data_IF_451004904680
#
_entry.id   IF_451004904680
#
_cell.length_a   1.000
_cell.length_b   1.000
_cell.length_c   1.000
_cell.angle_alpha   90.00
_cell.angle_beta   90.00
_cell.angle_gamma   90.00
#
_symmetry.space_group_name_H-M   'P 1'
#
loop_
_entity.id
_entity.type
_entity.pdbx_description
1 polymer ?
#
# COMPACT_ATOMS: atom_id res chain seq x y z
N UNK A 1 -19.20 -1.72 -11.59
CA UNK A 1 -18.99 -2.31 -10.66
C UNK A 1 -17.48 -3.12 -10.66
N UNK A 2 -17.13 -2.94 -9.23
CA UNK A 2 -15.40 -3.40 -8.89
C UNK A 2 -15.69 -4.99 -9.46
N UNK A 3 -14.54 -5.09 -10.12
CA UNK A 3 -14.07 -6.15 -10.16
C UNK A 3 -12.94 -7.06 -9.19
N UNK A 4 -12.42 -6.23 -8.56
CA UNK A 4 -11.47 -6.58 -7.21
C UNK A 4 -11.97 -6.66 -6.08
N UNK A 5 -12.21 -6.89 -5.02
CA UNK A 5 -12.41 -6.52 -3.61
C UNK A 5 -11.36 -6.11 -3.36
N UNK A 6 -11.79 -4.68 -2.32
CA UNK A 6 -11.05 -3.92 -1.63
C UNK A 6 -10.84 -4.09 -0.05
N UNK A 7 -10.25 -4.45 0.31
CA UNK A 7 -10.01 -4.09 2.05
C UNK A 7 -9.82 -3.08 3.00
N UNK A 8 -10.94 -2.36 3.44
CA UNK A 8 -11.00 -1.50 4.32
C UNK A 8 -9.56 -1.71 5.50
N UNK A 9 -9.41 -0.52 6.32
CA UNK A 9 -8.30 -0.51 6.78
C UNK A 9 -8.65 -1.16 8.21
N UNK A 10 -9.76 -1.47 8.58
CA UNK A 10 -10.64 -1.82 9.49
C UNK A 10 -11.09 -4.14 9.47
N UNK A 11 -10.70 -4.24 8.34
CA UNK A 11 -10.95 -4.95 7.75
C UNK A 11 -9.85 -6.49 7.68
N UNK A 12 -8.46 -5.89 8.01
CA UNK A 12 -7.28 -6.17 7.44
C UNK A 12 -6.34 -6.69 9.29
N UNK A 13 -6.11 -7.74 8.84
CA UNK A 13 -5.48 -8.59 10.41
C UNK A 13 -4.11 -9.12 9.98
N UNK A 14 -3.32 -8.77 11.21
CA UNK A 14 -1.57 -9.24 10.79
C UNK A 14 -1.03 -8.56 10.01
N UNK A 15 0.09 -9.26 9.34
CA UNK A 15 0.77 -8.40 8.20
C UNK A 15 0.49 -7.46 7.51
N UNK A 16 -0.79 -7.46 6.81
CA UNK A 16 -1.38 -6.68 6.56
C UNK A 16 -2.07 -5.54 7.05
N UNK A 17 -2.14 -5.49 8.29
CA UNK A 17 -2.78 -4.75 9.06
C UNK A 17 -1.42 -3.69 9.12
N UNK A 18 -0.07 -4.30 10.03
CA UNK A 18 1.19 -3.47 9.87
C UNK A 18 1.69 -2.76 8.18
N UNK A 19 1.27 -3.39 7.72
CA UNK A 19 1.80 -2.36 6.38
C UNK A 19 1.17 -1.26 5.91
N UNK A 20 -0.58 -1.83 6.37
CA UNK A 20 -1.40 -0.39 6.20
C UNK A 20 -1.05 0.58 7.13
N UNK A 21 -0.80 0.43 8.29
CA UNK A 21 0.03 1.32 9.45
C UNK A 21 0.66 2.20 8.89
N UNK A 22 2.06 1.30 8.32
CA UNK A 22 3.39 2.36 7.59
C UNK A 22 3.05 3.22 6.82
N UNK A 23 1.80 2.63 5.29
CA UNK A 23 1.38 3.73 4.30
C UNK A 23 0.68 4.54 4.81
N UNK A 24 -0.06 4.86 5.59
CA UNK A 24 -1.01 5.65 6.41
C UNK A 24 -0.08 6.48 6.82
N UNK A 25 1.14 6.27 7.90
CA UNK A 25 1.83 7.08 8.23
C UNK A 25 2.75 7.88 7.40
N UNK A 26 3.13 7.38 6.26
CA UNK A 26 4.01 7.99 4.99
C UNK A 26 3.05 8.74 4.13
N UNK A 27 1.80 8.20 3.57
CA UNK A 27 1.49 8.81 3.25
C UNK A 27 -0.63 9.58 3.79
N UNK A 28 -0.24 9.52 4.79
CA UNK A 28 -1.78 9.85 5.28
C UNK A 28 -2.94 8.70 5.32
N UNK A 29 -2.88 7.99 3.81
CA UNK A 29 -4.02 7.24 3.39
C UNK A 29 -3.47 6.10 2.86
N UNK A 30 -4.39 4.56 2.75
CA UNK A 30 -3.89 3.98 2.16
C UNK A 30 -4.42 3.60 0.67
N UNK A 31 -3.63 4.19 -0.35
CA UNK A 31 -4.03 3.64 -1.47
C UNK A 31 -4.74 2.72 -2.14
N UNK A 32 -5.78 2.80 -2.87
CA UNK A 32 -7.08 1.67 -3.62
C UNK A 32 -5.68 0.01 -4.20
N UNK A 33 -4.71 0.69 -4.63
CA UNK A 33 -3.79 -0.65 -5.17
C UNK A 33 -3.13 -1.41 -4.11
N UNK A 34 -2.94 -0.91 -3.02
CA UNK A 34 -2.36 -1.69 -1.81
C UNK A 34 -3.80 -2.19 -1.41
N UNK A 35 -4.71 -0.84 -0.91
CA UNK A 35 -6.08 -2.23 -0.60
C UNK A 35 -6.44 -3.71 -0.97
N UNK A 36 -6.24 -3.10 -2.26
CA UNK A 36 -6.52 -4.75 -3.55
C UNK A 36 -5.61 -5.50 -3.45
N UNK A 37 -3.85 -5.37 -2.60
CA UNK A 37 -2.93 -6.36 -2.75
C UNK A 37 -3.15 -7.07 -1.61
N UNK A 38 -4.16 -6.65 -0.42
CA UNK A 38 -4.44 -7.00 1.42
C UNK A 38 -4.80 -7.89 0.96
N UNK A 39 -5.53 -8.60 0.09
CA UNK A 39 -5.98 -10.26 0.01
C UNK A 39 -4.77 -11.40 -0.25
N UNK A 40 -3.67 -10.64 -0.27
CA UNK A 40 -2.14 -11.72 -0.10
C UNK A 40 -1.26 -10.31 0.51
N UNK A 41 -1.07 -10.85 1.60
CA UNK A 41 0.04 -10.04 2.69
C UNK A 41 1.41 -9.96 1.90
N UNK A 42 1.43 -11.40 1.70
CA UNK A 42 3.04 -11.20 0.92
C UNK A 42 3.52 -10.20 -0.15
N UNK A 43 2.26 -10.54 -0.93
CA UNK A 43 2.30 -9.60 -2.38
C UNK A 43 2.32 -7.85 -1.70
N UNK A 44 1.46 -7.98 -1.18
CA UNK A 44 1.43 -6.41 -0.42
C UNK A 44 3.16 -5.86 -0.45
N UNK A 45 3.50 -6.59 1.10
CA UNK A 45 4.72 -6.36 1.18
C UNK A 45 5.75 -6.33 0.66
N UNK A 46 5.92 -7.43 -0.64
CA UNK A 46 7.05 -6.96 -1.50
C UNK A 46 6.71 -5.68 -2.57
N UNK A 47 5.29 -5.43 -2.82
CA UNK A 47 5.09 -4.13 -3.82
C UNK A 47 5.57 -2.99 -3.11
N UNK A 48 5.00 -3.40 -1.49
CA UNK A 48 5.47 -1.94 -0.99
C UNK A 48 6.52 -1.85 -0.73
N UNK A 49 7.85 -2.63 -0.19
CA UNK A 49 8.89 -2.73 -0.18
C UNK A 49 9.45 -2.07 -1.46
N UNK A 50 9.34 -2.38 -2.82
CA UNK A 50 9.39 -1.97 -4.13
C UNK A 50 9.25 -0.48 -4.13
N UNK A 51 7.96 -0.34 -3.88
CA UNK A 51 7.49 1.35 -3.95
C UNK A 51 8.76 2.04 -3.05
N UNK A 52 8.80 1.63 -2.10
CA UNK A 52 9.52 2.62 -0.89
C UNK A 52 10.93 2.69 -1.41
N UNK A 53 11.26 1.51 -2.02
CA UNK A 53 12.95 1.93 -2.34
C UNK A 53 13.31 2.75 -3.82
N UNK A 54 12.05 3.04 -4.39
CA UNK A 54 11.80 3.75 -5.99
C UNK A 54 11.39 5.33 -5.58
N UNK A 55 10.33 4.89 -4.66
CA UNK A 55 9.61 6.22 -4.71
C UNK A 55 10.02 7.44 -3.34
N UNK A 56 10.32 6.70 -2.36
CA UNK A 56 10.93 7.44 -0.77
C UNK A 56 12.68 8.02 -0.78
N UNK A 57 12.97 7.33 -1.86
CA UNK A 57 14.28 7.78 -2.34
C UNK A 57 14.83 8.98 -3.51
N UNK A 58 15.65 9.81 -3.09
CA UNK A 58 15.95 11.00 -3.99
C UNK A 58 13.96 11.83 -4.37
N UNK A 59 14.44 12.99 -5.21
CA UNK A 59 13.13 13.66 -5.68
C UNK A 59 12.48 13.46 -7.14
N UNK A 60 11.22 13.24 -7.26
CA UNK A 60 10.54 13.20 -8.28
C UNK A 60 10.22 14.00 -8.88
N UNK A 61 10.45 15.04 -9.75
CA UNK A 61 10.14 16.08 -10.21
C UNK A 61 8.62 15.85 -10.49
N UNK A 62 7.57 16.69 -10.14
CA UNK A 62 6.38 17.19 -10.80
C UNK A 62 5.88 17.22 -12.65
N UNK A 63 7.08 18.02 -13.18
CA UNK A 63 6.90 18.05 -14.36
C UNK A 63 8.09 17.46 -15.60
N UNK A 64 7.42 16.97 -16.01
CA UNK A 64 7.98 15.79 -17.33
C UNK A 64 7.58 16.52 -18.56
#
# INVERSE_FOLDING_TARGET
MARIKILGVTEVTGKASEIFAEITKNFGMVPNLFRAMALNPDILEANFMKFKAVMTQGELPMDL
#
